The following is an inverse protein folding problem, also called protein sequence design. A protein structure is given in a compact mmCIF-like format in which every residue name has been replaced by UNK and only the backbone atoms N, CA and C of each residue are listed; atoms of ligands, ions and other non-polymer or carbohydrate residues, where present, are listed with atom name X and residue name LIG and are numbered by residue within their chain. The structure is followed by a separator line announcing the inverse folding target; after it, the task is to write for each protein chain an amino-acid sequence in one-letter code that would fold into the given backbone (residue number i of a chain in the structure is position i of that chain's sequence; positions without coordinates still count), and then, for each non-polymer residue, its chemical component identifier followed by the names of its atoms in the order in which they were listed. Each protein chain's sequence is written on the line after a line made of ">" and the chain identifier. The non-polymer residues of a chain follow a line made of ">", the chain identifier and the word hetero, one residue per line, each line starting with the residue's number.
data_IF_481530061653
#
_entry.id   IF_481530061653
#
_cell.length_a   1.000
_cell.length_b   1.000
_cell.length_c   1.000
_cell.angle_alpha   90.00
_cell.angle_beta   90.00
_cell.angle_gamma   90.00
#
_symmetry.space_group_name_H-M   'P 1'
#
loop_
_entity.id
_entity.type
_entity.pdbx_description
1 polymer ?
#
# COMPACT_ATOMS: atom_id res chain seq x y z
N UNK A 1 -6.19 -18.08 4.60
CA UNK A 1 -5.65 -16.71 4.90
C UNK A 1 -7.42 -15.80 4.26
N UNK A 2 -7.37 -15.92 2.67
CA UNK A 2 -9.03 -15.51 2.04
C UNK A 2 -10.19 -15.79 3.42
N UNK A 3 -10.05 -16.91 3.50
CA UNK A 3 -11.10 -17.30 4.08
C UNK A 3 -11.25 -16.44 5.77
N UNK A 4 -10.13 -16.03 6.45
CA UNK A 4 -9.91 -15.65 7.31
C UNK A 4 -10.18 -13.65 7.19
N UNK A 5 -10.07 -12.88 5.91
CA UNK A 5 -10.48 -11.86 4.97
C UNK A 5 -11.53 -11.53 4.63
N UNK A 6 -11.85 -12.70 4.23
CA UNK A 6 -13.51 -12.79 3.68
C UNK A 6 -13.03 -12.13 1.78
N UNK A 7 -12.28 -11.93 1.47
CA UNK A 7 -11.61 -11.74 0.21
C UNK A 7 -10.89 -12.50 -0.64
N UNK A 8 -10.75 -12.52 -1.76
CA UNK A 8 -9.89 -12.79 -3.04
C UNK A 8 -8.57 -11.55 -2.82
N UNK A 9 -7.69 -12.71 -2.59
CA UNK A 9 -6.52 -11.71 -2.57
C UNK A 9 -6.19 -11.02 -4.39
N UNK A 10 -5.22 -10.13 -4.42
CA UNK A 10 -4.96 -10.18 -6.01
C UNK A 10 -3.73 -11.58 -5.96
N UNK A 11 -3.66 -11.08 -7.65
CA UNK A 11 -3.02 -12.59 -8.14
C UNK A 11 -1.54 -12.64 -7.86
N UNK A 12 -1.02 -11.08 -7.69
CA UNK A 12 0.62 -11.01 -7.54
C UNK A 12 0.89 -11.26 -5.76
N UNK A 13 0.49 -10.90 -5.28
CA UNK A 13 0.22 -10.70 -3.65
C UNK A 13 0.25 -12.32 -3.22
N UNK A 14 -0.86 -13.40 -3.56
CA UNK A 14 -1.18 -14.03 -3.73
C UNK A 14 -0.08 -15.35 -3.73
N UNK A 15 0.39 -14.88 -4.85
CA UNK A 15 1.66 -16.02 -5.53
C UNK A 15 2.64 -15.63 -4.76
N UNK A 16 3.20 -14.21 -3.86
CA UNK A 16 4.07 -14.21 -3.52
C UNK A 16 4.10 -14.65 -2.16
N UNK A 17 3.06 -14.63 -1.55
CA UNK A 17 3.00 -15.67 -0.07
C UNK A 17 3.12 -16.67 -0.31
N UNK A 18 2.61 -17.25 -1.47
CA UNK A 18 2.68 -19.20 -1.77
C UNK A 18 4.45 -19.47 -1.40
N UNK A 19 5.07 -18.72 -1.57
CA UNK A 19 6.80 -18.78 -1.51
C UNK A 19 7.47 -17.79 -0.27
N UNK A 20 6.87 -17.15 -0.16
CA UNK A 20 7.71 -16.44 0.75
C UNK A 20 6.68 -16.34 2.31
N UNK A 21 5.75 -16.49 2.75
CA UNK A 21 4.76 -16.47 3.85
C UNK A 21 5.56 -15.05 4.53
N UNK A 22 5.84 -14.58 4.24
CA UNK A 22 6.71 -13.14 5.44
C UNK A 22 8.09 -13.16 4.74
N UNK A 23 8.41 -11.93 4.50
CA UNK A 23 9.59 -11.75 3.63
C UNK A 23 10.34 -10.20 3.72
N UNK A 24 11.37 -10.08 4.50
CA UNK A 24 12.10 -8.80 4.47
C UNK A 24 13.94 -9.07 4.54
N UNK A 25 14.70 -7.86 5.03
CA UNK A 25 13.76 -6.95 4.61
C UNK A 25 13.41 -6.32 3.20
N UNK A 26 12.81 -5.28 3.09
CA UNK A 26 12.26 -5.05 1.54
C UNK A 26 12.78 -3.73 0.69
N UNK A 27 13.38 -2.84 1.69
CA UNK A 27 14.13 -1.48 1.34
C UNK A 27 14.80 -0.96 2.66
N UNK A 28 15.40 0.08 3.37
CA UNK A 28 15.75 0.80 4.05
C UNK A 28 14.61 1.37 5.27
N UNK A 29 13.34 1.06 4.43
CA UNK A 29 12.40 2.32 5.08
C UNK A 29 11.47 1.09 5.82
N UNK A 30 11.63 -0.42 4.63
CA UNK A 30 10.02 -1.16 5.14
C UNK A 30 11.24 -2.22 5.67
N UNK A 31 10.97 -2.73 6.59
CA UNK A 31 11.71 -4.27 7.09
C UNK A 31 11.28 -5.45 7.19
N UNK A 32 10.27 -5.22 6.44
CA UNK A 32 9.34 -6.64 6.44
C UNK A 32 7.76 -6.89 5.50
N UNK A 33 7.84 -8.01 5.05
CA UNK A 33 6.21 -8.17 4.82
C UNK A 33 5.62 -9.08 6.13
N UNK A 34 4.50 -9.11 6.29
CA UNK A 34 3.67 -9.82 7.03
C UNK A 34 3.32 -10.98 6.54
N UNK A 35 3.28 -12.14 7.45
CA UNK A 35 3.23 -13.64 7.42
C UNK A 35 1.26 -13.82 7.24
N UNK A 36 1.19 -14.90 6.10
CA UNK A 36 -0.42 -14.84 6.13
C UNK A 36 -1.28 -14.68 7.58
N UNK A 37 -0.70 -15.12 8.59
CA UNK A 37 -1.38 -15.07 9.86
C UNK A 37 -1.65 -13.83 10.40
N UNK A 38 -0.62 -12.76 10.05
CA UNK A 38 -0.42 -11.33 10.76
C UNK A 38 -0.97 -10.29 10.00
N UNK A 39 -1.40 -10.47 8.68
CA UNK A 39 -1.94 -9.62 7.74
C UNK A 39 -3.53 -9.58 8.42
N UNK A 40 -3.69 -8.46 8.57
CA UNK A 40 -4.76 -8.11 8.50
C UNK A 40 -5.70 -6.54 8.19
N UNK A 41 -6.78 -6.03 8.49
CA UNK A 41 -6.81 -4.54 8.07
C UNK A 41 -6.77 -3.96 8.56
N UNK A 42 -6.41 -2.50 7.84
CA UNK A 42 -5.82 -1.26 8.74
C UNK A 42 -6.38 -0.89 9.50
N UNK A 43 -7.98 -0.95 9.61
CA UNK A 43 -8.55 -0.02 10.67
C UNK A 43 -8.59 -1.21 11.79
N UNK A 44 -8.31 -2.26 11.91
CA UNK A 44 -7.89 -3.29 13.18
C UNK A 44 -6.68 -2.93 13.98
N UNK A 45 -5.56 -2.97 13.11
CA UNK A 45 -4.09 -2.50 13.05
C UNK A 45 -3.83 -1.12 13.70
N UNK A 46 -4.62 0.01 13.31
CA UNK A 46 -4.47 1.11 13.88
C UNK A 46 -5.60 1.85 13.10
N UNK A 47 -6.52 1.96 14.16
CA UNK A 47 -7.47 2.95 14.09
C UNK A 47 -7.58 4.10 14.22
N UNK A 48 -6.92 4.70 15.09
CA UNK A 48 -6.38 6.29 14.93
C UNK A 48 -5.93 6.79 13.59
N UNK A 49 -5.31 6.44 13.03
CA UNK A 49 -4.63 6.87 11.93
C UNK A 49 -5.84 6.43 11.02
N UNK A 50 -6.63 5.93 10.72
CA UNK A 50 -7.37 5.84 9.80
C UNK A 50 -9.13 7.02 9.83
N UNK A 51 -8.86 6.85 11.45
CA UNK A 51 -10.02 8.17 11.77
C UNK A 51 -9.27 9.55 11.43
N UNK A 52 -7.73 9.80 11.14
CA UNK A 52 -7.25 11.05 11.39
C UNK A 52 -7.10 11.23 9.92
N UNK A 53 -7.10 10.15 9.22
CA UNK A 53 -7.03 10.64 7.52
C UNK A 53 -8.44 10.52 6.97
N UNK A 54 -9.19 9.72 7.61
CA UNK A 54 -10.89 9.60 6.93
C UNK A 54 -11.69 11.05 7.74
N UNK A 55 -11.69 12.24 9.17
CA UNK A 55 -12.31 12.60 9.23
C UNK A 55 -11.92 14.06 9.09
N UNK A 56 -10.69 14.37 8.43
CA UNK A 56 -10.85 15.47 7.75
C UNK A 56 -10.20 15.06 6.40
N UNK A 57 -11.18 14.56 5.66
CA UNK A 57 -11.53 14.52 4.03
C UNK A 57 -11.09 16.06 3.35
N UNK A 58 -10.11 15.55 2.49
CA UNK A 58 -9.94 16.72 1.81
C UNK A 58 -10.99 17.66 0.89
N UNK A 59 -11.65 18.25 0.97
CA UNK A 59 -12.67 18.62 0.52
C UNK A 59 -12.95 18.20 -1.25
N UNK A 60 -13.97 17.60 -1.55
CA UNK A 60 -14.09 17.08 -2.94
C UNK A 60 -13.09 17.45 -3.84
N UNK A 61 -11.67 17.27 -4.00
CA UNK A 61 -10.92 17.76 -4.33
C UNK A 61 -10.52 18.09 -6.00
N UNK A 62 -10.93 18.48 -6.90
CA UNK A 62 -11.43 18.58 -8.02
C UNK A 62 -9.85 18.17 -8.62
N UNK A 63 -8.99 18.16 -8.25
CA UNK A 63 -6.97 17.28 -8.30
C UNK A 63 -7.95 15.66 -8.13
N UNK A 64 -8.42 15.32 -7.31
CA UNK A 64 -9.27 13.96 -7.35
C UNK A 64 -10.19 13.40 -8.03
N UNK A 65 -10.55 13.80 -8.92
CA UNK A 65 -11.00 13.90 -10.23
C UNK A 65 -10.34 12.14 -10.99
N UNK A 66 -11.34 11.00 -11.36
CA UNK A 66 -11.11 9.70 -11.86
C UNK A 66 -9.64 10.11 -12.00
N UNK A 67 -9.21 10.96 -13.28
CA UNK A 67 -8.31 10.70 -13.98
C UNK A 67 -7.07 11.26 -13.26
N UNK A 68 -6.79 11.93 -12.67
CA UNK A 68 -5.73 12.88 -11.79
C UNK A 68 -5.61 11.96 -11.07
N UNK A 69 -6.00 11.17 -10.21
CA UNK A 69 -6.36 9.89 -9.11
C UNK A 69 -5.96 8.77 -9.56
N UNK A 70 -5.89 8.38 -10.70
CA UNK A 70 -5.62 7.38 -11.70
C UNK A 70 -4.30 7.24 -12.11
N UNK A 71 -3.09 8.50 -11.93
CA UNK A 71 -1.96 8.23 -12.37
C UNK A 71 -1.14 7.72 -11.63
N UNK A 72 -0.05 6.59 -12.42
CA UNK A 72 0.72 6.01 -11.31
C UNK A 72 2.38 6.10 -12.31
N UNK A 73 2.69 7.83 -12.98
CA UNK A 73 3.51 8.06 -13.57
C UNK A 73 4.82 8.19 -13.14
N UNK A 74 4.66 8.26 -11.32
CA UNK A 74 5.87 9.00 -10.58
C UNK A 74 5.23 10.61 -9.98
N UNK A 75 4.23 11.08 -10.62
CA UNK A 75 4.07 12.31 -10.89
C UNK A 75 2.47 12.17 -10.09
N UNK A 76 2.68 11.61 -9.49
CA UNK A 76 0.91 11.16 -7.93
C UNK A 76 1.04 12.19 -7.18
N UNK A 77 0.46 13.08 -6.97
CA UNK A 77 0.19 13.61 -5.67
C UNK A 77 -0.49 12.39 -4.69
N UNK A 78 0.92 12.20 -3.67
CA UNK A 78 1.01 11.14 -2.60
C UNK A 78 -0.88 11.73 -1.52
N UNK A 79 -0.96 12.75 -1.81
CA UNK A 79 -2.08 13.04 -0.60
C UNK A 79 -3.62 13.09 -1.23
N UNK A 80 -3.59 12.22 -2.00
CA UNK A 80 -4.55 11.56 -3.28
C UNK A 80 -5.03 10.05 -2.45
N UNK A 81 -5.76 10.53 -1.66
CA UNK A 81 -6.73 9.18 -0.94
C UNK A 81 -7.88 9.64 -1.09
N UNK A 82 -8.51 8.80 -1.13
CA UNK A 82 -10.44 8.68 -1.57
C UNK A 82 -10.70 8.81 -0.01
N UNK A 83 -11.42 9.40 0.61
CA UNK A 83 -12.22 9.16 1.75
C UNK A 83 -12.84 7.53 1.61
N UNK A 84 -11.98 6.90 3.02
CA UNK A 84 -13.30 5.60 3.19
C UNK A 84 -11.83 4.64 2.52
N UNK A 85 -11.05 4.78 1.69
CA UNK A 85 -9.73 3.87 1.39
C UNK A 85 -9.51 3.32 2.29
N UNK A 86 -8.71 4.03 3.46
CA UNK A 86 -7.59 3.77 4.42
C UNK A 86 -8.40 2.64 4.92
N UNK A 87 -10.06 2.88 5.88
CA UNK A 87 -10.64 1.55 6.26
C UNK A 87 -10.21 0.41 5.82
N UNK A 88 -10.44 -0.01 4.52
CA UNK A 88 -10.51 -1.28 3.82
C UNK A 88 -9.34 -0.95 3.22
N UNK A 89 -7.66 -0.65 3.36
CA UNK A 89 -6.98 -1.16 3.25
C UNK A 89 -6.50 -2.12 4.17
N UNK A 90 -6.07 -3.29 3.67
CA UNK A 90 -5.06 -4.50 3.97
C UNK A 90 -4.00 -4.52 4.21
N UNK A 91 -3.46 -4.24 5.68
CA UNK A 91 -1.81 -3.80 5.95
C UNK A 91 -1.12 -5.05 5.92
N UNK A 92 0.13 -5.42 4.67
CA UNK A 92 0.72 -6.19 4.31
C UNK A 92 2.10 -6.20 5.21
N UNK A 93 2.54 -5.30 5.71
CA UNK A 93 3.81 -4.88 6.18
C UNK A 93 3.79 -4.66 8.07
N UNK A 94 4.40 -4.73 8.67
CA UNK A 94 4.58 -3.66 9.82
C UNK A 94 5.11 -2.10 9.23
N UNK A 95 5.20 -1.34 10.48
CA UNK A 95 5.40 -0.08 10.53
C UNK A 95 6.63 -0.44 10.66
N UNK A 96 7.81 0.17 9.45
CA UNK A 96 8.97 0.13 9.04
C UNK A 96 9.49 1.61 9.93
N UNK A 97 10.52 2.24 9.41
CA UNK A 97 10.94 3.68 10.14
C UNK A 97 9.82 4.53 10.36
N UNK A 98 9.02 4.88 9.38
CA UNK A 98 7.61 5.74 9.28
C UNK A 98 6.58 5.80 8.20
N UNK A 99 6.13 4.29 7.52
CA UNK A 99 5.40 4.16 7.16
C UNK A 99 5.62 2.39 7.05
N UNK A 100 4.49 1.88 6.21
CA UNK A 100 4.18 1.13 6.00
C UNK A 100 3.47 0.77 4.43
N UNK A 101 3.15 -0.50 4.29
CA UNK A 101 2.76 -1.18 2.62
C UNK A 101 1.66 -1.78 3.30
N UNK A 102 0.32 -1.00 2.07
CA UNK A 102 -0.79 -1.51 1.97
C UNK A 102 -1.82 -2.64 0.56
N UNK A 103 -2.26 -2.76 0.86
CA UNK A 103 -3.18 -3.47 -0.77
C UNK A 103 -4.35 -2.42 -0.60
N UNK A 104 -5.14 -1.76 -1.53
CA UNK A 104 -6.46 -0.63 -1.36
C UNK A 104 -7.69 -2.03 -1.88
N UNK A 105 -9.01 -2.68 -1.83
CA UNK A 105 -9.26 -3.71 -2.59
C UNK A 105 -10.55 -2.59 -3.60
N UNK A 106 -10.85 -1.51 -3.32
CA UNK A 106 -11.37 -0.56 -3.47
C UNK A 106 -11.24 -0.13 -5.14
N UNK A 107 -9.85 -0.05 -5.14
CA UNK A 107 -9.26 0.56 -6.82
C UNK A 107 -8.30 -1.04 -7.13
N UNK A 108 -8.98 -1.63 -8.16
CA UNK A 108 -8.56 -2.45 -9.05
C UNK A 108 -8.07 -1.88 -10.49
N UNK A 109 -6.82 -2.76 -10.99
CA UNK A 109 -6.27 -2.82 -12.43
C UNK A 109 -6.28 -4.07 -12.64
N UNK A 110 -7.34 -4.62 -13.61
CA UNK A 110 -7.03 -5.86 -14.24
C UNK A 110 -7.17 -6.90 -13.33
N UNK A 111 -7.67 -6.98 -11.92
CA UNK A 111 -7.58 -7.93 -10.87
C UNK A 111 -6.88 -7.73 -9.59
N UNK A 112 -5.95 -6.70 -10.00
CA UNK A 112 -4.75 -6.70 -9.24
C UNK A 112 -5.23 -5.52 -8.38
N UNK A 113 -5.13 -5.28 -7.11
CA UNK A 113 -5.25 -4.02 -5.82
C UNK A 113 -4.40 -3.27 -5.97
N UNK A 114 -4.92 -2.06 -6.13
CA UNK A 114 -3.60 -0.96 -5.97
C UNK A 114 -3.09 -1.04 -4.71
N UNK A 115 -1.46 -1.17 -4.52
CA UNK A 115 -0.85 -1.47 -3.59
C UNK A 115 -0.27 -0.07 -3.30
N UNK A 116 -0.38 0.55 -1.85
CA UNK A 116 0.12 1.39 -0.86
C UNK A 116 1.60 1.36 -0.65
N UNK A 117 2.34 2.66 -0.71
CA UNK A 117 3.41 2.92 0.54
C UNK A 117 2.67 3.59 1.02
N UNK A 118 2.56 3.93 2.26
CA UNK A 118 2.30 4.97 3.05
C UNK A 118 3.39 5.20 3.79
N UNK A 119 3.79 6.80 3.77
CA UNK A 119 4.48 7.20 5.20
C UNK A 119 4.53 8.78 5.64
N UNK A 120 4.68 9.00 6.49
CA UNK A 120 4.55 10.27 7.52
C UNK A 120 5.61 11.59 6.49
N UNK A 121 6.12 11.61 5.22
CA UNK A 121 6.68 12.19 4.78
C UNK A 121 6.41 12.63 3.96
N UNK A 122 5.34 11.08 3.13
CA UNK A 122 4.23 11.78 2.09
C UNK A 122 3.04 12.68 2.69
N UNK A 123 2.49 13.47 1.82
CA UNK A 123 0.86 13.69 2.01
C UNK A 123 0.39 12.71 1.92
N UNK A 124 0.52 11.42 2.07
CA UNK A 124 -0.15 10.61 1.75
C UNK A 124 0.31 8.92 1.70
N UNK A 125 -0.32 8.03 0.63
CA UNK A 125 0.50 7.42 0.15
C UNK A 125 0.99 7.22 -1.26
N UNK A 126 2.04 6.62 -2.17
CA UNK A 126 2.71 6.63 -3.44
C UNK A 126 1.96 5.22 -3.75
N UNK A 127 0.73 5.03 -5.00
CA UNK A 127 0.78 4.45 -5.22
C UNK A 127 0.94 3.56 -6.46
N UNK A 128 0.59 2.28 -6.70
CA UNK A 128 0.89 1.11 -7.58
C UNK A 128 -0.14 0.85 -8.03
N UNK A 129 -0.37 0.64 -8.71
CA UNK A 129 -1.15 -0.62 -9.90
C UNK A 129 -1.36 -1.97 -8.99
N UNK A 130 -0.71 -2.12 -9.10
CA UNK A 130 -0.68 -3.33 -8.10
C UNK A 130 1.15 -3.75 -7.22
N UNK A 131 0.50 -5.30 -6.32
CA UNK A 131 1.48 -5.59 -5.58
C UNK A 131 3.30 -5.73 -6.46
N UNK A 132 2.74 -6.44 -7.23
CA UNK A 132 4.09 -6.53 -7.89
C UNK A 132 5.25 -5.49 -8.70
N UNK A 133 4.44 -4.73 -9.19
CA UNK A 133 4.60 -3.66 -8.89
C UNK A 133 5.25 -1.95 -8.54
N UNK A 134 4.55 -2.30 -7.37
CA UNK A 134 5.01 -1.84 -5.44
C UNK A 134 6.76 -2.52 -5.54
N UNK A 135 6.61 -3.77 -5.44
CA UNK A 135 7.72 -4.56 -5.30
C UNK A 135 8.80 -4.20 -6.33
N UNK A 136 8.65 -4.90 -7.64
CA UNK A 136 9.24 -3.88 -8.86
C UNK A 136 10.35 -2.71 -8.58
N UNK A 137 9.16 -1.79 -8.06
CA UNK A 137 9.64 -0.43 -7.91
C UNK A 137 10.62 -0.15 -6.67
N UNK A 138 10.33 -1.17 -6.06
CA UNK A 138 10.62 -0.79 -3.79
C UNK A 138 12.18 -1.83 -4.38
N UNK A 139 12.39 -3.08 -5.16
CA UNK A 139 13.88 -3.21 -5.37
C UNK A 139 14.87 -2.61 -6.36
N UNK A 140 14.04 -1.87 -7.75
CA UNK A 140 14.85 -0.59 -8.44
C UNK A 140 15.51 0.35 -7.70
N UNK A 141 14.74 1.06 -6.58
CA UNK A 141 15.25 1.90 -5.66
C UNK A 141 16.21 1.18 -5.35
N UNK A 142 16.38 0.45 -4.15
CA UNK A 142 17.12 0.09 -3.10
C UNK A 142 18.58 -0.30 -4.09
N UNK A 143 18.72 -1.01 -5.56
CA UNK A 143 19.88 -1.31 -6.72
C UNK A 143 20.27 -0.03 -6.54
N UNK A 144 19.81 0.67 -6.66
CA UNK A 144 19.81 2.65 -7.16
C UNK A 144 20.75 3.43 -6.16
N UNK A 145 20.30 2.86 -5.01
CA UNK A 145 20.66 3.56 -3.69
C UNK A 145 21.94 2.85 -3.31
N UNK A 146 22.16 1.33 -3.39
CA UNK A 146 23.35 0.69 -3.31
C UNK A 146 24.83 1.32 -4.38
N UNK A 147 23.91 1.55 -5.71
CA UNK A 147 25.21 1.95 -6.59
C UNK A 147 25.91 3.86 -5.63
N UNK A 148 25.19 4.42 -5.54
CA UNK A 148 25.33 5.65 -5.06
C UNK A 148 25.85 5.94 -3.36
N UNK A 149 26.10 4.76 -2.95
CA UNK A 149 26.66 4.68 -2.22
C UNK A 149 27.96 4.60 -1.86
#
# INVERSE_FOLDING_TARGET
>A
MEQRLGYELPFSYRSFLAVSNGFGPISSFIYDLCSVSEVDWLVKQDLELVELWENDPMPDDPELADQPYLSYDGNQFAGALRSGHMRQCLMISHWGDAGFLALNPAQQHEGEWEAWHFANWYPGAVRYRSFAELMQNSYEREVELRKNT
#
